data_IF_865620240580
#
_entry.id   IF_865620240580
#
_cell.length_a   1.000
_cell.length_b   1.000
_cell.length_c   1.000
_cell.angle_alpha   90.00
_cell.angle_beta   90.00
_cell.angle_gamma   90.00
#
_symmetry.space_group_name_H-M   'P 1'
#
loop_
_entity.id
_entity.type
_entity.pdbx_description
1 polymer ?
#
# COMPACT_ATOMS: atom_id res chain seq x y z
N UNK A 1 57.44 -14.42 5.15
CA UNK A 1 55.98 -15.49 5.16
C UNK A 1 54.84 -14.36 5.93
N UNK A 2 54.23 -13.44 5.06
CA UNK A 2 53.37 -12.73 5.95
C UNK A 2 51.94 -13.37 5.05
N UNK A 3 50.93 -13.63 6.43
CA UNK A 3 49.92 -14.01 6.89
C UNK A 3 49.07 -12.58 6.42
N UNK A 4 48.67 -12.68 5.24
CA UNK A 4 47.41 -11.39 5.43
C UNK A 4 45.92 -11.96 5.55
N UNK A 5 45.63 -10.92 7.06
CA UNK A 5 44.88 -10.99 7.85
C UNK A 5 43.51 -10.64 6.97
N UNK A 6 42.82 -11.51 6.71
CA UNK A 6 41.33 -11.23 6.18
C UNK A 6 40.69 -10.62 6.97
N UNK A 7 39.56 -9.66 6.29
CA UNK A 7 38.98 -8.73 6.46
C UNK A 7 38.01 -9.19 7.37
N UNK A 8 36.86 -8.62 8.44
CA UNK A 8 35.72 -9.99 8.63
C UNK A 8 35.01 -9.86 7.74
N UNK A 9 34.70 -8.81 6.94
CA UNK A 9 33.72 -8.75 5.84
C UNK A 9 34.29 -10.24 4.24
N UNK A 10 35.41 -10.45 4.51
CA UNK A 10 36.23 -11.77 3.56
C UNK A 10 35.61 -12.82 4.19
N UNK A 11 35.53 -12.90 5.43
CA UNK A 11 35.25 -14.31 6.11
C UNK A 11 33.88 -14.64 6.10
N UNK A 12 32.55 -13.20 6.33
CA UNK A 12 31.33 -13.34 6.09
C UNK A 12 31.05 -13.87 4.66
N UNK A 13 32.05 -13.23 3.43
CA UNK A 13 31.33 -14.00 2.28
C UNK A 13 32.21 -15.23 1.87
N UNK A 14 33.25 -15.43 2.43
CA UNK A 14 33.29 -17.16 2.39
C UNK A 14 32.38 -17.65 2.80
N UNK A 15 31.86 -17.62 3.72
CA UNK A 15 30.67 -18.40 4.36
C UNK A 15 29.31 -18.28 3.86
N UNK A 16 29.19 -17.37 3.19
CA UNK A 16 27.86 -17.36 1.99
C UNK A 16 27.90 -18.34 1.00
N UNK A 17 29.80 -18.49 0.51
CA UNK A 17 29.97 -18.67 -0.43
C UNK A 17 29.84 -20.66 -0.30
N UNK A 18 30.35 -20.93 0.94
CA UNK A 18 30.46 -22.11 1.15
C UNK A 18 28.48 -22.41 1.54
N UNK A 19 27.48 -21.65 2.14
CA UNK A 19 26.32 -21.94 2.47
C UNK A 19 25.65 -22.40 1.08
N UNK A 20 25.99 -21.55 0.22
CA UNK A 20 25.29 -21.35 -1.47
C UNK A 20 25.90 -23.06 -1.57
N UNK A 21 27.01 -23.68 -1.79
CA UNK A 21 27.22 -24.63 -2.60
C UNK A 21 26.72 -25.70 -1.84
N UNK A 22 26.38 -25.52 -0.35
CA UNK A 22 25.50 -26.99 0.69
C UNK A 22 24.38 -26.84 0.87
N UNK A 23 23.32 -25.62 0.28
CA UNK A 23 22.02 -25.60 0.26
C UNK A 23 21.46 -25.64 -0.80
N UNK A 24 21.83 -26.62 -2.19
CA UNK A 24 21.24 -27.46 -3.27
C UNK A 24 20.20 -28.13 -2.71
N UNK A 25 20.73 -28.99 -1.67
CA UNK A 25 19.88 -30.27 -1.33
C UNK A 25 18.94 -29.59 -0.21
N UNK A 26 18.99 -28.34 0.51
CA UNK A 26 18.45 -27.85 1.27
C UNK A 26 17.25 -27.43 0.54
N UNK A 27 15.43 -27.68 1.57
CA UNK A 27 14.40 -26.57 1.29
C UNK A 27 14.83 -25.00 0.94
N UNK A 28 14.30 -24.05 0.20
CA UNK A 28 14.98 -22.69 0.02
C UNK A 28 14.59 -22.27 0.95
N UNK A 29 13.68 -22.63 1.79
CA UNK A 29 13.04 -21.82 3.54
C UNK A 29 14.06 -22.16 4.46
N UNK A 30 14.45 -23.34 4.12
CA UNK A 30 16.08 -23.52 5.74
C UNK A 30 17.11 -22.81 4.92
N UNK A 31 17.30 -22.80 3.81
CA UNK A 31 18.53 -21.91 3.28
C UNK A 31 18.13 -20.53 3.44
N UNK A 32 17.18 -19.53 3.26
CA UNK A 32 17.09 -18.51 3.50
C UNK A 32 17.26 -18.23 4.77
N UNK A 33 16.97 -19.24 5.84
CA UNK A 33 16.62 -19.09 7.55
C UNK A 33 18.19 -19.13 7.48
N UNK A 34 19.22 -19.93 7.00
CA UNK A 34 20.63 -19.96 7.71
C UNK A 34 21.32 -18.47 7.22
N UNK A 35 21.07 -18.23 5.94
CA UNK A 35 21.52 -17.04 5.43
C UNK A 35 21.11 -15.96 6.72
N UNK A 36 19.96 -15.81 6.62
CA UNK A 36 19.23 -14.72 8.05
C UNK A 36 20.17 -14.85 9.14
N UNK A 37 20.83 -16.15 9.71
CA UNK A 37 21.37 -16.32 10.75
C UNK A 37 23.06 -16.01 10.69
N UNK A 38 23.59 -16.06 9.72
CA UNK A 38 24.52 -16.47 9.03
C UNK A 38 25.29 -14.56 8.94
N UNK A 39 24.09 -13.94 8.49
CA UNK A 39 24.42 -12.22 8.08
C UNK A 39 23.77 -11.19 9.03
N UNK A 40 24.53 -10.24 9.64
CA UNK A 40 23.81 -9.60 10.37
C UNK A 40 22.96 -8.79 9.44
N UNK A 41 21.74 -8.15 10.30
CA UNK A 41 20.76 -7.55 9.75
C UNK A 41 21.17 -6.37 8.95
N UNK A 42 21.94 -5.12 9.32
CA UNK A 42 22.80 -4.05 9.09
C UNK A 42 23.49 -4.64 7.94
N UNK A 43 24.13 -5.43 7.61
CA UNK A 43 24.97 -5.88 6.55
C UNK A 43 24.30 -7.09 5.12
N UNK A 44 23.11 -7.57 5.43
CA UNK A 44 21.89 -8.08 4.42
C UNK A 44 22.07 -7.49 3.40
N UNK A 45 21.50 -6.35 3.15
CA UNK A 45 21.84 -5.69 1.92
C UNK A 45 22.57 -5.35 1.19
N UNK A 46 23.66 -4.68 1.73
CA UNK A 46 25.21 -4.30 1.27
C UNK A 46 25.15 -6.38 0.77
N UNK A 47 25.62 -7.07 1.32
CA UNK A 47 25.95 -8.29 1.04
C UNK A 47 25.18 -8.91 -0.27
N UNK A 48 23.78 -8.62 -0.33
CA UNK A 48 23.01 -9.35 -1.07
C UNK A 48 23.21 -8.65 -2.52
N UNK A 49 23.80 -6.90 -2.38
CA UNK A 49 24.22 -6.40 -3.65
C UNK A 49 25.48 -7.10 -4.25
N UNK A 50 26.44 -7.39 -3.49
CA UNK A 50 27.69 -7.71 -3.69
C UNK A 50 28.18 -9.21 -4.25
N UNK A 51 27.31 -10.20 -3.19
CA UNK A 51 27.61 -11.65 -3.51
C UNK A 51 26.41 -12.08 -4.15
N UNK A 52 25.11 -11.76 -4.46
CA UNK A 52 23.89 -11.98 -4.67
C UNK A 52 23.51 -12.33 -5.94
N UNK A 53 23.10 -10.38 -6.10
CA UNK A 53 22.71 -10.14 -7.58
C UNK A 53 23.99 -10.68 -8.28
N UNK A 54 25.21 -10.76 -8.75
CA UNK A 54 25.70 -11.03 -9.69
C UNK A 54 25.63 -12.40 -10.24
N UNK A 55 25.37 -13.36 -8.91
CA UNK A 55 24.81 -14.56 -9.27
C UNK A 55 23.72 -14.82 -10.03
N UNK A 56 22.76 -13.95 -9.86
CA UNK A 56 21.39 -13.98 -10.62
C UNK A 56 21.40 -13.74 -12.45
N UNK A 57 22.44 -13.10 -12.40
CA UNK A 57 22.82 -12.36 -13.93
C UNK A 57 23.97 -13.86 -14.99
N UNK A 58 24.95 -14.08 -14.22
CA UNK A 58 25.84 -14.95 -14.57
C UNK A 58 25.23 -16.45 -15.25
N UNK A 59 26.16 -17.06 -15.45
CA UNK A 59 25.52 -18.40 -16.23
C UNK A 59 25.83 -19.77 -15.58
N UNK A 60 25.68 -19.51 -14.21
CA UNK A 60 26.16 -20.22 -13.15
C UNK A 60 25.07 -21.48 -13.28
N UNK A 61 25.02 -22.55 -12.43
CA UNK A 61 24.30 -23.67 -12.27
C UNK A 61 22.66 -23.06 -11.91
N UNK A 62 21.77 -23.69 -12.31
CA UNK A 62 20.23 -23.06 -12.77
C UNK A 62 19.34 -23.13 -10.97
N UNK A 63 20.11 -24.17 -10.28
CA UNK A 63 19.58 -24.32 -9.04
C UNK A 63 20.15 -23.24 -8.33
N UNK A 64 21.87 -22.94 -7.78
CA UNK A 64 22.32 -21.45 -7.64
C UNK A 64 21.23 -20.62 -7.89
N UNK A 65 21.16 -20.06 -9.12
CA UNK A 65 20.42 -19.18 -9.73
C UNK A 65 18.49 -19.05 -8.24
N UNK A 66 18.17 -20.45 -9.03
CA UNK A 66 16.64 -20.70 -8.13
C UNK A 66 16.72 -19.89 -6.85
N UNK A 67 17.61 -20.69 -5.61
CA UNK A 67 18.28 -20.41 -4.45
C UNK A 67 18.37 -18.37 -4.42
N UNK A 68 19.36 -18.02 -4.56
CA UNK A 68 19.75 -16.86 -4.95
C UNK A 68 18.06 -16.13 -4.83
N UNK A 69 17.73 -16.18 -6.23
CA UNK A 69 16.18 -15.37 -6.13
C UNK A 69 15.15 -15.67 -4.66
N UNK A 70 15.37 -16.64 -4.52
CA UNK A 70 14.61 -16.91 -3.18
C UNK A 70 14.88 -16.39 -2.46
N UNK A 71 16.77 -16.36 -1.96
CA UNK A 71 16.98 -15.86 -0.56
C UNK A 71 16.89 -14.35 -1.11
N UNK A 72 17.14 -13.32 -2.22
CA UNK A 72 16.60 -12.10 -2.29
C UNK A 72 15.25 -11.62 -1.86
N UNK A 73 14.39 -12.43 -2.13
CA UNK A 73 12.87 -12.56 -2.26
C UNK A 73 12.62 -12.34 -0.71
N UNK A 74 12.89 -13.50 0.07
CA UNK A 74 13.02 -14.16 1.67
C UNK A 74 13.42 -12.49 2.52
N UNK A 75 14.23 -12.09 2.62
CA UNK A 75 14.58 -10.61 2.46
C UNK A 75 14.27 -10.15 3.26
N UNK A 76 12.66 -9.63 2.57
CA UNK A 76 11.78 -8.61 3.03
C UNK A 76 10.40 -9.57 3.42
N UNK A 77 10.44 -10.76 3.48
CA UNK A 77 9.38 -11.20 4.19
C UNK A 77 9.01 -11.26 5.41
N UNK A 78 7.50 -10.83 5.54
CA UNK A 78 6.22 -11.08 5.10
C UNK A 78 5.95 -10.11 4.37
N UNK A 79 6.33 -8.94 4.33
CA UNK A 79 6.24 -7.75 3.44
C UNK A 79 5.58 -8.19 1.70
N UNK A 80 4.77 -7.61 1.34
CA UNK A 80 4.50 -7.70 -0.42
C UNK A 80 5.66 -7.59 -1.13
N UNK A 81 5.84 -8.63 -2.44
CA UNK A 81 7.19 -8.23 -2.90
C UNK A 81 6.86 -7.09 -3.86
N UNK A 82 6.27 -6.09 -3.74
CA UNK A 82 6.06 -4.72 -4.22
C UNK A 82 6.66 -3.72 -3.35
N UNK A 83 7.12 -4.10 -2.59
CA UNK A 83 8.31 -3.27 -1.69
C UNK A 83 9.65 -3.41 -1.68
N UNK A 84 9.53 -4.64 -2.07
CA UNK A 84 10.85 -5.11 -2.12
C UNK A 84 12.10 -5.26 -3.02
N UNK A 85 13.50 -4.66 -2.59
CA UNK A 85 14.39 -3.43 -3.07
C UNK A 85 15.08 -4.52 -4.52
N UNK A 86 14.52 -5.52 -4.31
CA UNK A 86 15.18 -6.47 -5.37
C UNK A 86 14.36 -6.71 -6.48
N UNK A 87 13.15 -6.13 -6.05
CA UNK A 87 12.25 -6.72 -7.18
C UNK A 87 12.51 -6.45 -8.59
N UNK A 88 12.40 -5.36 -8.71
CA UNK A 88 13.09 -4.71 -10.18
C UNK A 88 14.32 -5.88 -11.03
N UNK A 89 15.19 -6.13 -10.17
CA UNK A 89 16.56 -7.06 -10.42
C UNK A 89 15.85 -8.45 -10.51
N UNK A 90 14.42 -8.62 -9.94
CA UNK A 90 14.07 -10.21 -10.09
C UNK A 90 13.27 -10.08 -11.27
N UNK A 91 12.78 -9.04 -11.66
CA UNK A 91 11.82 -8.83 -12.87
C UNK A 91 12.66 -8.51 -14.60
N UNK A 92 13.76 -7.64 -14.43
CA UNK A 92 14.61 -7.60 -15.27
C UNK A 92 15.20 -9.50 -15.67
N UNK A 93 15.77 -10.20 -14.40
CA UNK A 93 16.51 -11.84 -14.85
C UNK A 93 14.86 -12.41 -15.37
N UNK A 94 13.91 -12.40 -15.35
CA UNK A 94 12.50 -12.65 -15.51
C UNK A 94 12.26 -12.67 -16.70
N UNK A 95 12.17 -11.33 -17.21
CA UNK A 95 11.99 -10.75 -19.08
C UNK A 95 13.53 -11.19 -20.10
N UNK A 96 14.58 -11.65 -19.54
CA UNK A 96 15.32 -11.68 -19.89
C UNK A 96 15.35 -13.12 -20.27
N UNK A 97 15.21 -14.20 -18.89
CA UNK A 97 15.46 -15.62 -19.33
C UNK A 97 14.25 -15.76 -20.24
N UNK A 98 13.05 -15.17 -19.94
CA UNK A 98 11.64 -15.90 -20.64
C UNK A 98 11.47 -15.11 -21.92
N UNK A 99 12.40 -14.23 -22.56
CA UNK A 99 12.58 -13.99 -23.59
C UNK A 99 13.39 -15.26 -24.54
N UNK A 100 14.30 -15.30 -24.07
CA UNK A 100 14.98 -16.25 -24.29
C UNK A 100 14.47 -17.79 -24.80
N UNK A 101 13.85 -18.07 -23.22
CA UNK A 101 12.78 -19.44 -23.43
C UNK A 101 11.49 -19.59 -24.44
N UNK A 102 11.36 -18.47 -25.03
CA UNK A 102 10.37 -18.18 -25.79
C UNK A 102 10.75 -18.35 -27.37
N UNK A 103 11.63 -17.49 -27.17
CA UNK A 103 12.10 -17.62 -28.58
C UNK A 103 12.68 -19.43 -29.38
N UNK A 104 13.45 -20.02 -28.52
CA UNK A 104 13.71 -21.66 -28.29
C UNK A 104 12.33 -22.23 -28.55
N UNK A 105 11.32 -21.51 -27.55
CA UNK A 105 10.10 -22.66 -27.83
C UNK A 105 9.35 -22.64 -29.05
N UNK A 106 9.61 -20.82 -29.93
CA UNK A 106 8.94 -20.87 -31.38
C UNK A 106 9.94 -21.64 -32.08
N UNK A 107 10.99 -21.82 -32.24
CA UNK A 107 11.81 -23.23 -32.38
C UNK A 107 11.93 -24.50 -32.45
N UNK A 108 10.52 -25.14 -31.59
CA UNK A 108 10.16 -26.15 -31.51
C UNK A 108 10.86 -26.36 -30.51
N UNK A 109 11.76 -26.16 -29.44
CA UNK A 109 12.74 -26.56 -28.96
C UNK A 109 12.32 -26.64 -27.35
N UNK A 110 12.77 -27.00 -25.67
CA UNK A 110 12.42 -26.64 -24.80
C UNK A 110 13.45 -26.41 -24.23
N UNK A 111 13.28 -24.68 -23.38
CA UNK A 111 14.68 -24.33 -22.80
C UNK A 111 14.91 -24.55 -21.56
N UNK A 112 15.81 -24.81 -21.52
CA UNK A 112 16.73 -25.71 -20.19
C UNK A 112 16.60 -24.67 -18.76
N UNK A 113 16.24 -23.22 -18.96
CA UNK A 113 15.69 -22.27 -17.94
C UNK A 113 14.35 -22.44 -17.97
N UNK A 114 13.44 -22.73 -18.11
CA UNK A 114 12.37 -22.80 -17.99
C UNK A 114 11.42 -22.78 -16.58
N UNK A 115 12.11 -23.91 -15.84
CA UNK A 115 12.13 -23.92 -14.14
C UNK A 115 12.50 -22.63 -13.75
N UNK A 116 13.71 -22.41 -13.72
CA UNK A 116 13.71 -20.83 -13.24
C UNK A 116 12.89 -19.35 -13.53
N UNK A 117 12.55 -19.65 -15.15
CA UNK A 117 11.73 -18.19 -15.24
C UNK A 117 9.93 -18.73 -14.06
N UNK A 118 10.06 -20.07 -13.84
CA UNK A 118 8.28 -20.31 -13.41
C UNK A 118 9.07 -19.89 -11.55
N UNK A 119 9.91 -19.93 -11.46
CA UNK A 119 9.69 -19.69 -9.72
C UNK A 119 10.13 -18.26 -9.58
N UNK A 120 10.84 -17.56 -10.90
CA UNK A 120 10.40 -15.93 -10.69
C UNK A 120 9.23 -15.21 -10.64
N UNK A 121 8.94 -16.41 -12.30
CA UNK A 121 7.28 -15.38 -12.37
C UNK A 121 6.56 -16.06 -10.65
N UNK A 122 6.70 -17.00 -10.42
CA UNK A 122 6.02 -16.83 -8.92
C UNK A 122 6.15 -16.00 -7.84
N UNK A 123 8.07 -16.08 -7.44
CA UNK A 123 7.46 -14.65 -6.44
C UNK A 123 7.30 -13.82 -6.94
N UNK A 124 7.35 -12.88 -7.83
CA UNK A 124 6.72 -11.95 -8.64
C UNK A 124 5.01 -11.78 -8.33
N UNK A 125 4.37 -13.04 -8.55
CA UNK A 125 2.80 -12.69 -8.44
C UNK A 125 2.55 -12.67 -7.04
N UNK A 126 3.47 -12.67 -5.96
CA UNK A 126 3.56 -12.85 -4.82
C UNK A 126 3.22 -14.04 -3.92
N UNK A 127 3.16 -15.01 -4.34
CA UNK A 127 3.17 -16.66 -4.61
C UNK A 127 4.62 -17.33 -3.83
N UNK A 128 5.62 -16.36 -3.87
CA UNK A 128 7.11 -17.03 -3.83
C UNK A 128 7.09 -17.79 -2.17
N UNK A 129 6.17 -17.75 -1.30
CA UNK A 129 5.87 -18.35 -0.29
C UNK A 129 5.56 -20.34 -0.55
N UNK A 130 5.32 -20.76 -1.96
CA UNK A 130 4.73 -21.96 -2.57
C UNK A 130 6.66 -22.69 -2.39
N UNK A 131 7.06 -22.01 -2.97
CA UNK A 131 8.74 -22.25 -3.18
C UNK A 131 9.36 -22.78 -2.38
N UNK A 132 9.04 -22.33 -1.07
CA UNK A 132 9.73 -22.60 0.37
C UNK A 132 10.36 -23.72 0.94
N UNK A 133 9.14 -25.11 0.55
CA UNK A 133 9.35 -26.46 0.95
C UNK A 133 10.34 -26.97 0.14
N UNK A 134 10.33 -26.90 -0.81
CA UNK A 134 11.18 -27.48 -1.96
C UNK A 134 12.58 -27.05 -2.42
N UNK A 135 13.34 -28.43 -2.45
CA UNK A 135 14.95 -27.88 -2.70
C UNK A 135 15.26 -26.93 -4.13
N UNK A 136 16.57 -26.27 -4.39
CA UNK A 136 16.51 -25.47 -5.30
C UNK A 136 17.11 -26.86 -6.23
N UNK A 137 17.28 -27.85 -5.98
CA UNK A 137 17.83 -29.03 -7.18
C UNK A 137 16.98 -29.57 -7.53
N UNK A 138 15.45 -29.82 -6.54
CA UNK A 138 14.50 -30.63 -7.42
C UNK A 138 13.87 -29.44 -7.72
N UNK A 139 13.63 -28.06 -7.40
CA UNK A 139 13.24 -27.56 -8.41
C UNK A 139 13.88 -27.11 -10.01
N UNK A 140 15.06 -27.00 -10.29
CA UNK A 140 15.94 -26.62 -11.40
C UNK A 140 15.88 -28.37 -12.20
N UNK A 141 15.63 -29.88 -11.90
CA UNK A 141 15.30 -30.59 -12.54
C UNK A 141 13.61 -31.13 -13.01
N UNK A 142 13.00 -30.59 -11.93
CA UNK A 142 11.16 -31.33 -12.31
C UNK A 142 11.12 -30.38 -13.53
N UNK A 143 10.35 -31.33 -14.50
CA UNK A 143 9.65 -30.57 -15.99
C UNK A 143 8.75 -30.15 -15.16
N UNK A 144 8.61 -28.73 -16.11
CA UNK A 144 7.21 -27.76 -15.50
C UNK A 144 6.20 -28.92 -16.77
N UNK A 145 4.80 -28.62 -15.97
CA UNK A 145 3.38 -28.63 -17.35
C UNK A 145 3.65 -27.85 -18.30
N UNK A 146 3.03 -28.65 -19.39
CA UNK A 146 2.84 -27.94 -20.48
C UNK A 146 2.29 -25.92 -20.12
N UNK A 147 1.29 -26.23 -19.59
CA UNK A 147 0.43 -24.96 -19.27
C UNK A 147 1.69 -23.97 -18.33
N UNK A 148 2.65 -24.59 -17.61
CA UNK A 148 3.25 -23.48 -16.91
C UNK A 148 5.01 -23.26 -17.45
N UNK A 149 5.08 -23.86 -18.69
CA UNK A 149 5.87 -23.01 -19.77
C UNK A 149 6.14 -21.40 -19.62
N UNK A 150 7.53 -21.30 -20.41
CA UNK A 150 7.81 -19.66 -20.15
C UNK A 150 6.52 -18.81 -20.71
N UNK A 151 6.23 -19.54 -22.01
CA UNK A 151 5.56 -18.70 -22.96
C UNK A 151 4.06 -18.39 -22.64
N UNK A 152 3.33 -19.27 -21.31
CA UNK A 152 2.29 -18.89 -20.87
C UNK A 152 2.29 -18.54 -19.66
N UNK A 153 3.83 -17.87 -19.26
CA UNK A 153 3.77 -17.49 -17.83
C UNK A 153 3.82 -16.06 -17.82
N UNK A 154 3.07 -15.00 -18.17
CA UNK A 154 2.88 -13.85 -18.44
C UNK A 154 2.65 -12.85 -17.19
N UNK A 155 3.14 -11.36 -17.20
CA UNK A 155 3.01 -10.65 -15.26
C UNK A 155 2.47 -9.72 -16.03
N UNK A 156 1.66 -9.03 -15.31
CA UNK A 156 0.39 -7.85 -15.84
C UNK A 156 1.34 -7.05 -15.92
N UNK A 157 1.47 -6.41 -17.42
CA UNK A 157 2.63 -5.73 -18.00
C UNK A 157 2.06 -3.87 -16.38
N UNK A 158 0.97 -3.81 -16.37
CA UNK A 158 0.07 -2.46 -15.87
C UNK A 158 1.06 -2.41 -14.26
N UNK A 159 0.95 -4.03 -14.06
CA UNK A 159 2.05 -3.96 -12.22
C UNK A 159 3.37 -3.42 -12.49
N UNK A 160 4.24 -3.25 -13.52
CA UNK A 160 5.12 -3.53 -13.38
C UNK A 160 5.49 -2.47 -14.08
N UNK A 161 5.17 -1.73 -15.36
CA UNK A 161 5.91 -0.60 -16.26
C UNK A 161 5.26 0.51 -15.71
N UNK A 162 4.84 1.19 -14.48
CA UNK A 162 4.64 2.16 -14.06
C UNK A 162 5.64 2.60 -12.92
N UNK A 163 6.94 1.75 -12.90
CA UNK A 163 8.33 1.95 -12.38
C UNK A 163 9.05 2.58 -12.94
N UNK A 164 9.30 3.93 -13.42
CA UNK A 164 10.57 4.03 -13.80
C UNK A 164 12.19 4.18 -13.74
N UNK A 165 11.91 2.79 -12.61
CA UNK A 165 13.19 2.09 -12.27
C UNK A 165 13.91 1.20 -13.13
N UNK A 166 13.33 1.35 -14.25
CA UNK A 166 14.50 0.71 -15.75
C UNK A 166 15.84 1.63 -15.49
N UNK A 167 15.97 2.76 -15.40
CA UNK A 167 17.28 3.69 -15.23
C UNK A 167 18.20 3.24 -14.40
N UNK A 168 17.33 2.65 -13.12
CA UNK A 168 18.11 2.68 -11.86
C UNK A 168 18.88 1.11 -11.98
N UNK A 169 18.08 0.51 -12.81
CA UNK A 169 19.20 -0.95 -12.53
C UNK A 169 20.20 -0.09 -14.22
N UNK A 170 20.09 -0.02 -15.31
CA UNK A 170 20.28 0.43 -16.57
C UNK A 170 21.82 1.00 -16.01
N UNK A 171 21.78 1.79 -14.96
CA UNK A 171 23.12 2.55 -14.55
C UNK A 171 24.23 1.66 -13.48
N UNK A 172 23.91 0.56 -12.91
CA UNK A 172 24.72 -0.21 -12.10
C UNK A 172 25.15 -1.46 -13.45
N UNK A 173 24.75 -1.36 -14.39
CA UNK A 173 24.94 -2.42 -15.57
C UNK A 173 25.74 -2.11 -16.63
N UNK A 174 27.10 -1.03 -16.22
CA UNK A 174 27.77 -0.47 -17.32
C UNK A 174 29.89 -1.60 -16.85
N UNK A 175 29.59 -2.75 -17.85
CA UNK A 175 30.77 -3.65 -17.85
C UNK A 175 31.20 -1.92 -19.47
N UNK A 176 32.70 -1.50 -19.37
CA UNK A 176 32.99 -0.70 -20.32
C UNK A 176 33.92 -1.75 -21.40
N UNK A 177 32.97 -1.85 -22.68
CA UNK A 177 34.45 -1.64 -23.62
C UNK A 177 33.64 -1.58 -25.40
N UNK A 178 34.22 -1.45 -26.00
CA UNK A 178 33.18 -0.44 -27.19
C UNK A 178 33.25 -1.17 -28.52
N UNK A 179 32.52 -0.27 -29.34
CA UNK A 179 31.94 -0.83 -30.97
C UNK A 179 31.35 -1.22 -31.34
N UNK A 180 29.80 -1.30 -31.60
CA UNK A 180 29.59 -1.99 -32.92
C UNK A 180 27.60 -0.69 -33.32
N UNK A 181 27.92 -0.01 -34.26
CA UNK A 181 26.35 0.02 -34.31
C UNK A 181 25.06 -0.61 -35.25
N UNK A 182 23.92 -0.52 -34.44
CA UNK A 182 22.55 -0.99 -35.31
C UNK A 182 21.91 0.22 -35.43
N UNK A 183 20.83 0.33 -36.41
CA UNK A 183 20.34 0.77 -37.19
C UNK A 183 19.51 1.83 -36.16
N UNK A 184 18.50 2.33 -37.15
CA UNK A 184 17.31 3.46 -36.27
C UNK A 184 15.98 2.93 -35.84
N UNK A 185 15.98 2.61 -34.94
CA UNK A 185 14.72 2.81 -34.08
C UNK A 185 14.38 3.95 -33.54
N UNK A 186 13.06 4.56 -34.16
CA UNK A 186 12.51 5.84 -33.56
C UNK A 186 12.53 5.66 -31.79
N UNK A 187 13.77 6.02 -31.62
CA UNK A 187 13.98 6.79 -30.34
C UNK A 187 13.15 8.09 -30.04
N UNK A 188 11.61 7.78 -29.38
CA UNK A 188 10.85 8.22 -28.54
C UNK A 188 11.94 9.09 -27.92
N UNK A 189 12.77 10.37 -28.14
CA UNK A 189 13.40 11.05 -27.07
C UNK A 189 12.77 10.95 -25.69
N UNK A 190 13.56 10.41 -24.67
CA UNK A 190 13.02 11.01 -22.98
C UNK A 190 12.77 12.61 -23.25
N UNK A 191 11.82 13.08 -23.01
CA UNK A 191 11.63 14.81 -22.89
C UNK A 191 12.43 14.68 -22.25
N UNK A 192 13.41 16.02 -22.26
CA UNK A 192 14.50 16.12 -21.22
C UNK A 192 14.16 16.81 -19.85
N UNK A 193 13.68 15.63 -18.84
CA UNK A 193 13.22 16.42 -17.47
C UNK A 193 13.93 17.71 -17.34
N UNK A 194 12.76 18.78 -16.50
CA UNK A 194 12.84 19.73 -16.69
C UNK A 194 13.35 20.01 -15.30
N UNK A 195 14.34 20.86 -14.96
CA UNK A 195 14.60 21.34 -13.47
C UNK A 195 12.93 21.57 -12.87
N UNK A 196 12.31 21.83 -13.24
CA UNK A 196 11.43 22.06 -13.01
C UNK A 196 10.03 21.02 -12.55
N UNK A 197 9.95 19.77 -13.19
CA UNK A 197 9.57 19.30 -12.72
C UNK A 197 10.45 18.11 -11.93
N UNK A 198 11.68 18.08 -11.97
CA UNK A 198 12.44 17.59 -10.33
C UNK A 198 12.55 18.07 -8.93
N UNK A 199 12.14 19.45 -9.40
CA UNK A 199 11.62 20.15 -7.83
C UNK A 199 10.05 19.66 -7.60
N UNK A 200 9.29 19.43 -8.61
CA UNK A 200 7.94 19.41 -8.32
C UNK A 200 7.74 17.66 -7.52
N UNK A 201 8.39 17.00 -8.39
CA UNK A 201 8.90 15.63 -8.38
C UNK A 201 9.26 15.32 -6.61
N UNK A 202 10.49 16.05 -6.26
CA UNK A 202 10.82 16.28 -5.01
C UNK A 202 9.93 16.31 -4.11
N UNK A 203 9.17 17.55 -4.17
CA UNK A 203 7.89 18.36 -3.54
C UNK A 203 6.79 17.10 -3.08
N UNK A 204 6.55 16.19 -4.24
CA UNK A 204 5.51 15.01 -4.12
C UNK A 204 6.17 14.07 -3.27
N UNK A 205 7.34 13.99 -3.34
CA UNK A 205 8.05 12.81 -3.02
C UNK A 205 7.86 13.01 -1.67
N UNK A 206 8.61 13.85 -0.85
CA UNK A 206 8.57 14.52 0.63
C UNK A 206 6.80 14.70 1.18
N UNK A 207 5.90 15.36 0.26
CA UNK A 207 4.73 15.37 0.86
C UNK A 207 3.80 13.84 0.58
N UNK A 208 4.27 12.80 0.34
CA UNK A 208 4.02 11.61 0.50
C UNK A 208 4.71 11.40 1.50
N UNK A 209 5.50 11.23 1.99
CA UNK A 209 6.47 10.79 3.49
C UNK A 209 5.75 11.29 4.44
N UNK A 210 5.54 12.91 4.28
CA UNK A 210 5.22 13.44 5.45
C UNK A 210 2.99 12.50 5.45
N UNK A 211 2.83 12.52 4.99
CA UNK A 211 1.02 11.83 4.46
C UNK A 211 1.57 10.47 5.37
N UNK A 212 2.27 10.18 4.80
CA UNK A 212 2.80 8.08 5.45
C UNK A 212 2.65 8.73 7.07
N UNK A 213 4.00 9.52 7.53
CA UNK A 213 4.24 9.83 8.31
C UNK A 213 2.77 10.83 9.19
N UNK A 214 1.79 11.33 8.95
CA UNK A 214 0.80 11.63 9.49
C UNK A 214 -0.26 10.43 10.42
N UNK A 215 -0.09 9.08 9.48
CA UNK A 215 -0.85 7.63 10.52
C UNK A 215 -0.41 7.11 11.41
N UNK A 216 1.10 7.74 11.40
CA UNK A 216 1.44 6.84 12.78
C UNK A 216 1.81 8.12 14.29
N UNK A 217 1.87 9.39 13.87
CA UNK A 217 1.69 10.83 14.18
C UNK A 217 1.21 11.95 14.22
N UNK A 218 1.08 12.90 15.41
CA UNK A 218 0.90 14.14 14.80
C UNK A 218 1.77 15.39 14.02
N UNK A 219 1.78 15.30 12.97
CA UNK A 219 2.38 16.45 11.86
C UNK A 219 2.62 17.70 12.88
N UNK A 220 3.89 18.33 12.64
CA UNK A 220 3.45 19.50 13.57
C UNK A 220 3.15 20.67 11.95
N UNK A 221 3.03 22.02 12.57
CA UNK A 221 2.50 23.00 12.21
C UNK A 221 2.85 23.33 10.47
N UNK A 222 4.83 22.98 10.96
CA UNK A 222 5.23 23.35 9.55
C UNK A 222 5.16 22.47 8.57
N UNK A 223 4.62 21.39 8.63
CA UNK A 223 4.97 19.84 7.69
C UNK A 223 3.02 20.13 7.06
N UNK A 224 2.22 20.08 8.12
CA UNK A 224 1.19 20.21 7.86
C UNK A 224 0.95 21.29 6.63
N UNK A 225 1.41 22.67 6.97
CA UNK A 225 1.40 23.82 6.00
C UNK A 225 2.23 23.44 4.58
N UNK A 226 3.35 22.13 4.43
CA UNK A 226 3.86 21.82 3.45
C UNK A 226 3.16 20.91 2.85
N UNK A 227 2.28 19.86 3.34
CA UNK A 227 1.64 19.02 2.79
C UNK A 227 0.24 19.79 2.21
N UNK A 228 -0.20 20.65 3.04
CA UNK A 228 -1.83 21.20 2.50
C UNK A 228 -1.63 21.19 1.41
N UNK A 229 -0.79 22.38 -0.06
CA UNK A 229 -0.77 22.38 -0.79
C UNK A 229 -0.80 21.58 -2.05
N UNK A 230 -0.75 20.20 -1.64
CA UNK A 230 -0.29 18.82 -2.36
C UNK A 230 -1.01 17.93 -2.34
N UNK A 231 -2.15 18.14 -1.72
CA UNK A 231 -2.88 17.03 -0.90
C UNK A 231 -3.66 16.74 -2.71
N UNK A 232 -3.94 17.53 -3.38
CA UNK A 232 -4.67 17.36 -4.50
C UNK A 232 -4.29 16.62 -5.47
N UNK A 233 -3.08 16.57 -5.43
CA UNK A 233 -1.70 15.78 -6.23
C UNK A 233 -1.51 14.58 -5.73
N UNK A 234 -1.63 14.37 -4.21
CA UNK A 234 -1.28 13.16 -3.79
C UNK A 234 -2.17 11.99 -3.81
N UNK A 235 -3.49 12.80 -3.78
CA UNK A 235 -5.19 11.99 -4.05
C UNK A 235 -5.09 10.98 -5.73
N UNK A 236 -4.18 11.42 -6.39
CA UNK A 236 -4.25 10.96 -8.03
C UNK A 236 -3.00 10.18 -7.70
N UNK A 237 -2.27 9.85 -7.00
CA UNK A 237 -1.32 8.81 -6.69
C UNK A 237 -1.33 7.31 -5.77
N UNK A 238 -3.12 7.46 -5.80
CA UNK A 238 -3.46 5.77 -4.99
C UNK A 238 -2.43 5.13 -3.40
N UNK A 239 -1.59 6.04 -3.19
CA UNK A 239 -1.06 6.10 -1.99
C UNK A 239 -1.51 5.59 -0.95
N UNK A 240 -2.74 6.39 -0.76
CA UNK A 240 -3.88 6.23 0.36
C UNK A 240 -4.95 5.34 0.13
N UNK A 241 -4.64 4.22 1.14
CA UNK A 241 -6.28 3.30 0.83
C UNK A 241 -6.69 3.68 2.15
N UNK A 242 -7.80 2.78 1.62
CA UNK A 242 -9.25 3.54 2.77
C UNK A 242 -8.80 3.11 4.33
N UNK A 243 -7.65 2.11 4.71
CA UNK A 243 -6.86 2.17 6.01
C UNK A 243 -6.59 2.87 6.57
N UNK A 244 -6.12 3.89 5.93
CA UNK A 244 -4.69 4.73 6.13
C UNK A 244 -5.86 6.10 6.50
N UNK A 245 -6.93 6.25 6.27
CA UNK A 245 -7.99 7.26 7.20
C UNK A 245 -8.37 7.70 7.99
N UNK A 246 -8.57 6.32 8.85
CA UNK A 246 -8.90 6.11 10.57
C UNK A 246 -7.83 6.84 11.29
N UNK A 247 -6.60 6.56 11.22
CA UNK A 247 -5.34 7.07 11.86
C UNK A 247 -5.32 8.60 11.13
N UNK A 248 -5.24 8.71 10.11
CA UNK A 248 -4.99 10.34 10.05
C UNK A 248 -6.40 11.10 10.37
N UNK A 249 -7.20 10.87 10.25
CA UNK A 249 -8.45 11.40 11.31
C UNK A 249 -8.33 11.55 12.46
N UNK A 250 -7.90 10.58 13.15
CA UNK A 250 -7.33 10.12 15.04
C UNK A 250 -6.25 11.48 14.88
N UNK A 251 -5.00 11.47 14.27
CA UNK A 251 -3.99 12.44 14.75
C UNK A 251 -4.08 13.73 13.96
N UNK A 252 -4.37 14.18 13.10
CA UNK A 252 -4.19 14.87 12.30
C UNK A 252 -5.74 15.57 11.28
N UNK A 253 -6.62 15.92 12.43
CA UNK A 253 -8.30 16.40 11.66
C UNK A 253 -8.07 17.40 10.56
N UNK A 254 -7.56 18.17 10.63
CA UNK A 254 -6.94 19.06 10.08
C UNK A 254 -7.05 19.07 8.99
N UNK A 255 -6.08 18.30 8.73
CA UNK A 255 -5.46 17.64 7.00
C UNK A 255 -6.71 16.44 6.59
N UNK A 256 -7.10 15.74 7.37
CA UNK A 256 -8.05 15.07 6.84
C UNK A 256 -9.43 15.35 6.36
N UNK A 257 -10.02 16.26 6.80
CA UNK A 257 -10.86 16.62 5.40
C UNK A 257 -10.15 17.28 3.78
N UNK A 258 -9.94 18.67 4.03
CA UNK A 258 -8.97 18.61 2.54
C UNK A 258 -8.51 17.22 1.36
N UNK A 259 -7.89 16.12 2.70
CA UNK A 259 -7.24 15.03 1.90
C UNK A 259 -8.73 14.34 1.31
N UNK A 260 -9.72 13.99 2.61
CA UNK A 260 -11.11 13.02 1.95
C UNK A 260 -11.66 13.99 0.87
N UNK A 261 -11.68 15.43 0.64
CA UNK A 261 -12.45 16.10 -0.59
C UNK A 261 -11.59 15.91 -1.78
N UNK A 262 -10.17 16.00 -1.33
CA UNK A 262 -9.33 15.84 -2.96
C UNK A 262 -9.78 14.26 -3.56
N UNK A 263 -10.27 13.11 -2.61
CA UNK A 263 -9.97 11.99 -2.28
C UNK A 263 -11.35 11.45 -3.64
N UNK A 264 -12.54 12.36 -3.03
CA UNK A 264 -13.87 11.97 -3.48
C UNK A 264 -14.21 12.95 -4.93
N UNK A 265 -13.17 14.25 -5.09
CA UNK A 265 -13.63 14.66 -6.44
C UNK A 265 -12.49 14.22 -7.86
N UNK A 266 -12.09 13.21 -7.04
CA UNK A 266 -10.80 12.89 -8.24
C UNK A 266 -11.57 12.90 -9.72
N UNK A 267 -11.40 13.68 -10.63
CA UNK A 267 -11.43 13.75 -12.10
C UNK A 267 -11.32 12.33 -12.45
N UNK A 268 -10.58 11.53 -12.40
CA UNK A 268 -10.11 9.77 -12.84
C UNK A 268 -10.70 8.80 -12.04
N UNK A 269 -11.96 8.70 -12.62
CA UNK A 269 -12.65 7.16 -11.94
C UNK A 269 -12.31 6.22 -12.16
N UNK A 270 -11.55 6.08 -13.32
CA UNK A 270 -10.85 4.56 -13.52
C UNK A 270 -9.61 4.47 -12.52
N UNK A 271 -9.07 5.55 -12.51
CA UNK A 271 -7.49 5.32 -11.87
C UNK A 271 -7.73 5.65 -10.20
N UNK A 272 -8.84 6.23 -9.89
CA UNK A 272 -9.65 6.12 -8.06
C UNK A 272 -10.77 6.12 -7.76
N UNK A 273 -11.60 5.11 -7.86
CA UNK A 273 -13.06 5.24 -7.41
C UNK A 273 -13.05 5.53 -5.73
N UNK A 274 -14.04 6.64 -5.55
CA UNK A 274 -14.57 7.35 -4.32
C UNK A 274 -14.91 5.87 -3.26
N UNK A 275 -15.50 5.29 -3.67
CA UNK A 275 -16.51 4.30 -3.13
C UNK A 275 -15.59 3.60 -1.59
N UNK A 276 -13.89 3.20 -2.10
CA UNK A 276 -13.42 2.45 -0.86
C UNK A 276 -13.28 3.53 0.14
N UNK A 277 -13.41 5.17 0.15
CA UNK A 277 -13.18 5.67 0.98
C UNK A 277 -14.71 6.28 1.56
N UNK A 278 -15.25 6.08 0.79
CA UNK A 278 -16.77 6.48 1.18
C UNK A 278 -16.99 5.45 2.64
N UNK A 279 -17.07 4.11 1.84
CA UNK A 279 -17.74 2.66 2.71
C UNK A 279 -16.74 3.11 4.20
N UNK A 280 -15.36 3.18 4.23
CA UNK A 280 -15.05 3.42 5.56
C UNK A 280 -15.66 4.78 6.68
N UNK A 281 -16.22 5.66 6.26
CA UNK A 281 -16.68 6.75 6.94
C UNK A 281 -17.82 6.33 8.22
N UNK A 282 -18.30 5.47 7.82
CA UNK A 282 -19.67 5.16 8.48
C UNK A 282 -18.83 3.86 10.03
N UNK A 283 -17.72 3.40 9.80
CA UNK A 283 -17.43 2.73 10.62
C UNK A 283 -16.51 3.68 11.22
N UNK A 284 -15.71 4.87 10.99
CA UNK A 284 -15.09 5.60 12.38
C UNK A 284 -15.53 5.26 13.36
N UNK A 285 -14.63 6.04 14.52
CA UNK A 285 -15.00 5.85 15.83
C UNK A 285 -15.89 7.01 16.54
N UNK A 286 -16.71 6.95 17.03
CA UNK A 286 -17.16 8.62 17.64
C UNK A 286 -16.56 9.03 18.41
N UNK A 287 -15.27 9.83 17.97
CA UNK A 287 -14.46 11.19 18.76
C UNK A 287 -14.91 12.10 18.37
N UNK A 288 -14.27 13.31 19.01
CA UNK A 288 -14.35 14.80 18.27
C UNK A 288 -13.84 14.90 17.42
N UNK A 289 -12.48 14.61 16.80
CA UNK A 289 -12.01 14.39 15.20
C UNK A 289 -13.07 13.55 14.36
N UNK A 290 -13.66 12.73 14.69
CA UNK A 290 -14.52 12.46 13.58
C UNK A 290 -15.89 13.28 13.30
N UNK A 291 -16.28 13.84 14.44
CA UNK A 291 -17.72 14.49 14.65
C UNK A 291 -17.56 15.80 14.29
N UNK A 292 -15.93 16.51 13.98
CA UNK A 292 -15.09 17.90 13.56
C UNK A 292 -15.58 17.52 12.04
N UNK A 293 -14.71 16.38 11.57
CA UNK A 293 -14.54 15.87 10.28
C UNK A 293 -15.74 15.82 9.19
N UNK A 294 -17.22 14.96 10.07
CA UNK A 294 -18.07 14.80 9.32
C UNK A 294 -19.27 16.30 9.53
N UNK A 295 -18.71 17.29 10.32
CA UNK A 295 -19.41 18.67 10.72
C UNK A 295 -18.78 19.21 9.51
N UNK A 296 -17.51 19.40 8.91
CA UNK A 296 -17.27 20.02 8.02
C UNK A 296 -17.16 19.82 6.70
N UNK A 297 -17.43 18.11 6.07
CA UNK A 297 -17.92 17.44 4.76
C UNK A 297 -19.25 17.65 4.74
N UNK A 298 -20.26 17.76 5.73
CA UNK A 298 -21.76 18.17 5.31
C UNK A 298 -22.01 19.72 5.15
N UNK A 299 -21.26 20.48 5.01
CA UNK A 299 -21.05 21.52 4.49
C UNK A 299 -20.15 21.87 3.74
N UNK A 300 -19.16 21.22 2.71
CA UNK A 300 -18.41 21.33 2.11
C UNK A 300 -19.12 21.18 0.93
N UNK A 301 -18.94 22.22 0.27
CA UNK A 301 -20.01 22.48 -1.29
C UNK A 301 -19.13 22.11 -2.42
N UNK A 302 -18.17 21.65 -2.41
CA UNK A 302 -17.23 21.31 -3.35
C UNK A 302 -17.79 20.14 -4.83
N UNK A 303 -18.09 20.62 -5.58
CA UNK A 303 -18.90 19.82 -6.91
C UNK A 303 -18.28 18.36 -6.86
N UNK A 304 -18.74 17.43 -7.01
CA UNK A 304 -18.32 16.01 -7.05
C UNK A 304 -18.44 15.51 -8.24
N UNK A 305 -17.67 14.79 -9.19
CA UNK A 305 -18.28 13.42 -10.28
C UNK A 305 -19.31 12.40 -10.31
N UNK A 306 -19.69 12.43 -9.24
CA UNK A 306 -20.66 11.30 -8.90
C UNK A 306 -22.28 11.35 -9.26
N UNK A 307 -22.38 10.72 -10.09
CA UNK A 307 -23.42 10.27 -11.05
C UNK A 307 -24.72 10.64 -9.71
N UNK A 308 -25.85 11.38 -9.15
CA UNK A 308 -26.69 11.74 -8.77
C UNK A 308 -26.63 12.52 -7.59
N UNK A 309 -25.12 13.22 -7.32
CA UNK A 309 -24.81 13.89 -6.30
C UNK A 309 -24.15 15.09 -7.32
N UNK A 310 -24.71 16.48 -6.11
CA UNK A 310 -24.11 17.36 -6.47
C UNK A 310 -22.70 18.10 -5.88
N UNK A 311 -23.25 17.79 -4.60
CA UNK A 311 -21.21 18.63 -3.82
C UNK A 311 -21.24 17.12 -2.81
N UNK A 312 -19.91 17.30 -2.24
CA UNK A 312 -19.34 16.32 -1.52
C UNK A 312 -20.30 16.29 -0.29
N UNK A 313 -21.02 17.54 0.38
CA UNK A 313 -21.73 17.52 1.74
C UNK A 313 -23.04 16.84 0.87
N UNK A 314 -23.81 16.85 -0.55
CA UNK A 314 -25.04 15.55 -0.63
C UNK A 314 -24.58 14.72 -0.48
N UNK A 315 -23.31 14.06 -0.87
CA UNK A 315 -22.91 12.59 -1.25
C UNK A 315 -22.71 11.90 0.61
N UNK A 316 -22.20 12.83 0.93
CA UNK A 316 -21.98 12.51 2.44
C UNK A 316 -23.52 12.49 3.08
N UNK A 317 -23.84 13.39 2.89
CA UNK A 317 -25.28 13.73 3.82
C UNK A 317 -26.32 11.98 2.86
N UNK A 318 -26.73 11.97 1.90
CA UNK A 318 -26.98 10.85 1.84
C UNK A 318 -26.47 9.35 1.43
N UNK A 319 -25.23 8.83 1.39
CA UNK A 319 -24.66 7.95 1.61
C UNK A 319 -23.83 7.43 2.95
N UNK A 320 -23.88 8.43 3.76
CA UNK A 320 -22.48 8.23 5.00
C UNK A 320 -23.58 8.37 6.07
N UNK A 321 -24.26 9.36 6.49
CA UNK A 321 -24.57 10.05 7.62
C UNK A 321 -25.40 9.06 8.28
N UNK A 322 -26.39 9.09 7.93
CA UNK A 322 -27.70 8.12 8.37
C UNK A 322 -26.62 6.40 8.97
N UNK A 323 -25.88 5.79 7.55
CA UNK A 323 -25.22 4.80 8.20
C UNK A 323 -23.95 5.50 9.45
N UNK A 324 -23.67 6.23 9.74
CA UNK A 324 -22.54 6.85 10.39
C UNK A 324 -23.39 7.05 12.11
N UNK A 325 -24.50 7.34 11.63
CA UNK A 325 -25.26 7.98 13.38
C UNK A 325 -25.32 6.03 14.20
N UNK A 326 -26.13 4.97 13.27
CA UNK A 326 -26.08 4.21 13.26
C UNK A 326 -25.31 3.54 14.10
N UNK A 327 -24.13 3.49 13.17
CA UNK A 327 -22.71 2.23 13.71
C UNK A 327 -22.29 3.16 15.08
N UNK A 328 -22.27 4.82 15.09
CA UNK A 328 -22.13 4.89 16.46
C UNK A 328 -23.11 4.81 17.68
N UNK A 329 -24.05 4.50 17.42
CA UNK A 329 -25.08 4.15 18.30
C UNK A 329 -24.51 2.98 18.52
N UNK A 330 -24.40 2.06 17.87
CA UNK A 330 -24.19 0.35 17.88
C UNK A 330 -22.51 0.74 19.05
N UNK A 331 -22.17 1.15 18.42
CA UNK A 331 -20.49 1.58 19.65
C UNK A 331 -20.74 1.52 20.38
N UNK A 332 -21.63 2.62 21.19
CA UNK A 332 -21.71 3.46 22.17
C UNK A 332 -22.41 2.55 23.34
N UNK A 333 -23.38 1.24 22.61
CA UNK A 333 -24.24 0.01 23.16
C UNK A 333 -23.27 -0.59 23.27
N UNK A 334 -22.33 -1.43 22.78
CA UNK A 334 -20.98 -2.00 23.05
C UNK A 334 -20.26 -1.71 24.16
N UNK A 335 -19.92 -0.15 24.24
CA UNK A 335 -19.06 0.21 24.90
C UNK A 335 -20.20 0.38 26.29
N UNK A 336 -21.73 0.19 26.35
CA UNK A 336 -22.31 0.09 27.81
C UNK A 336 -22.02 -1.32 28.09
N UNK A 337 -22.43 -2.29 27.20
CA UNK A 337 -22.50 -3.72 27.94
C UNK A 337 -21.43 -4.72 28.57
N UNK A 338 -20.05 -3.98 27.79
CA UNK A 338 -18.82 -4.09 28.28
C UNK A 338 -18.21 -3.95 29.51
N UNK A 339 -19.30 -3.05 30.30
CA UNK A 339 -18.79 -2.46 31.66
C UNK A 339 -17.50 -1.50 32.01
N UNK A 340 -17.06 -0.55 30.58
CA UNK A 340 -15.67 -0.54 30.36
C UNK A 340 -15.55 1.09 31.08
N UNK A 341 -15.58 1.37 31.68
CA UNK A 341 -16.06 2.68 32.45
C UNK A 341 -16.92 3.72 32.11
N UNK A 342 -17.92 3.60 32.63
CA UNK A 342 -19.45 4.57 32.54
C UNK A 342 -19.37 6.08 31.96
N UNK A 343 -17.75 6.74 32.09
CA UNK A 343 -17.57 8.04 31.60
C UNK A 343 -17.27 7.34 30.50
N UNK A 344 -16.96 7.24 29.72
CA UNK A 344 -16.41 6.93 28.42
C UNK A 344 -17.90 7.19 27.64
N UNK A 345 -19.06 5.75 27.65
CA UNK A 345 -20.20 5.98 27.68
C UNK A 345 -20.94 7.07 27.50
N UNK A 346 -20.81 7.83 28.79
CA UNK A 346 -21.29 8.68 29.44
C UNK A 346 -20.85 10.07 28.46
N UNK A 347 -19.65 10.14 27.96
CA UNK A 347 -19.20 10.56 27.20
C UNK A 347 -19.21 11.02 25.74
N UNK A 348 -19.53 9.90 25.07
CA UNK A 348 -20.18 9.47 23.78
C UNK A 348 -21.32 9.68 23.60
N UNK A 349 -22.34 9.34 24.56
CA UNK A 349 -23.58 9.87 24.37
C UNK A 349 -23.76 11.48 24.19
N UNK A 350 -23.07 11.86 25.16
CA UNK A 350 -23.08 13.92 25.46
C UNK A 350 -22.69 14.31 23.98
N UNK A 351 -21.48 13.58 23.46
CA UNK A 351 -20.76 14.28 22.20
C UNK A 351 -21.71 13.64 20.76
N UNK A 352 -22.36 12.38 20.78
CA UNK A 352 -23.09 12.18 19.80
C UNK A 352 -24.63 12.98 19.76
N UNK A 353 -25.23 13.16 21.11
CA UNK A 353 -26.45 13.93 20.62
C UNK A 353 -25.81 15.54 20.73
N UNK A 354 -24.92 15.73 21.23
CA UNK A 354 -24.44 17.46 20.75
C UNK A 354 -24.21 17.62 19.33
N UNK A 355 -23.90 16.93 18.42
CA UNK A 355 -23.64 16.83 17.02
C UNK A 355 -24.68 16.43 16.21
N UNK A 356 -25.53 15.91 16.95
CA UNK A 356 -26.97 15.63 16.05
C UNK A 356 -27.66 16.69 16.15
N UNK A 357 -27.61 17.03 17.48
CA UNK A 357 -28.54 18.90 17.40
C UNK A 357 -27.78 19.91 17.05
N UNK A 358 -26.45 19.87 16.49
CA UNK A 358 -25.79 20.80 15.61
C UNK A 358 -26.35 20.95 14.26
N UNK A 359 -26.79 19.16 13.80
CA UNK A 359 -26.99 19.00 12.42
C UNK A 359 -28.53 19.67 12.32
N UNK A 360 -29.30 19.48 13.22
CA UNK A 360 -30.86 20.50 13.16
C UNK A 360 -30.47 21.81 13.08
N UNK A 361 -29.71 22.14 14.19
CA UNK A 361 -29.26 23.70 14.03
C UNK A 361 -29.68 24.28 13.06
N UNK A 362 -28.41 23.51 12.36
CA UNK A 362 -27.90 23.91 10.64
C UNK A 362 -28.54 23.80 9.20
N UNK A 363 -29.98 22.84 9.56
CA UNK A 363 -30.56 22.60 9.05
C UNK A 363 -30.08 21.29 8.23
N UNK A 364 -29.49 20.49 8.34
CA UNK A 364 -28.76 19.72 7.52
C UNK A 364 -30.02 18.29 7.70
N UNK A 365 -30.20 18.35 9.02
CA UNK A 365 -31.37 17.11 9.32
C UNK A 365 -32.62 17.92 9.98
N UNK A 366 -33.68 17.24 9.42
CA UNK A 366 -34.74 17.41 9.50
C UNK A 366 -35.68 16.86 10.49
N UNK A 367 -35.82 17.83 11.82
CA UNK A 367 -36.13 16.60 13.29
C UNK A 367 -38.20 16.24 13.05
N UNK A 368 -38.54 16.91 12.01
CA UNK A 368 -40.04 16.49 11.48
C UNK A 368 -39.71 15.21 10.81
N UNK A 369 -38.85 14.76 9.61
CA UNK A 369 -38.63 13.51 8.90
C UNK A 369 -38.22 12.48 9.75
N UNK A 370 -39.62 11.33 9.68
CA UNK A 370 -39.39 10.44 10.30
C UNK A 370 -37.81 9.00 9.76
N UNK A 371 -37.46 9.74 8.78
CA UNK A 371 -36.59 8.63 7.86
C UNK A 371 -35.32 9.25 8.87
N UNK A 372 -35.16 10.70 9.12
CA UNK A 372 -33.63 10.75 9.21
C UNK A 372 -33.60 11.25 11.15
N UNK A 373 -34.81 11.15 11.91
CA UNK A 373 -34.73 11.57 13.31
C UNK A 373 -35.37 10.04 13.91
N UNK A 374 -35.93 9.31 13.54
CA UNK A 374 -36.39 7.86 14.66
C UNK A 374 -35.53 7.27 15.07
N UNK A 375 -34.07 6.87 14.58
CA UNK A 375 -32.74 6.26 15.44
C UNK A 375 -32.96 7.40 16.47
N UNK A 376 -32.17 8.44 16.09
CA UNK A 376 -31.76 9.96 17.36
C UNK A 376 -32.91 9.79 18.99
N UNK A 377 -34.45 9.83 17.91
CA UNK A 377 -35.21 10.13 19.20
C UNK A 377 -35.49 8.49 20.09
N UNK A 378 -35.33 7.45 19.21
CA UNK A 378 -34.96 6.10 20.17
C UNK A 378 -33.87 6.50 20.85
N UNK A 379 -33.18 6.66 20.07
CA UNK A 379 -31.14 6.90 21.92
C UNK A 379 -31.38 7.55 22.31
N UNK A 380 -31.83 8.75 22.03
CA UNK A 380 -31.91 10.25 23.19
C UNK A 380 -33.11 9.80 24.23
N UNK A 381 -34.43 9.23 23.79
CA UNK A 381 -35.35 8.54 25.08
C UNK A 381 -34.49 7.31 25.65
N UNK A 382 -33.91 6.53 25.42
CA UNK A 382 -33.18 5.51 26.08
C UNK A 382 -31.66 6.15 27.38
N UNK A 383 -31.59 6.98 26.41
CA UNK A 383 -30.24 7.72 27.25
C UNK A 383 -30.87 8.77 27.90
N UNK A 384 -32.01 8.87 28.21
CA UNK A 384 -32.76 10.34 28.91
C UNK A 384 -32.08 11.09 30.13
N UNK A 385 -31.56 9.67 30.67
CA UNK A 385 -30.29 10.11 32.46
C UNK A 385 -29.36 11.20 31.88
N UNK A 386 -29.10 11.14 30.28
CA UNK A 386 -27.94 12.48 30.07
C UNK A 386 -29.09 13.46 29.99
N UNK A 387 -27.96 14.65 30.77
CA UNK A 387 -28.48 16.38 30.08
C UNK A 387 -28.88 16.10 28.78
N UNK A 388 -27.93 16.26 27.74
CA UNK A 388 -28.07 16.61 26.57
C UNK A 388 -29.19 15.22 25.35
N UNK A 389 -28.90 14.60 25.60
CA UNK A 389 -30.09 13.26 25.55
C UNK A 389 -31.40 13.40 25.40
N UNK A 390 -31.61 14.00 26.93
CA UNK A 390 -33.43 14.73 26.80
C UNK A 390 -33.49 16.31 26.19
N UNK A 391 -32.64 16.64 26.44
CA UNK A 391 -32.65 18.00 25.17
C UNK A 391 -32.83 17.50 23.72
N UNK A 392 -31.44 16.73 23.44
CA UNK A 392 -32.04 16.19 22.04
C UNK A 392 -33.75 15.69 21.54
N UNK A 393 -34.40 15.31 22.95
CA UNK A 393 -35.66 13.87 22.93
C UNK A 393 -36.51 14.79 22.66
N UNK A 394 -36.47 16.09 23.71
CA UNK A 394 -37.54 17.37 23.39
C UNK A 394 -37.32 18.19 22.04
N UNK A 395 -36.53 18.20 21.70
CA UNK A 395 -35.99 19.46 20.35
C UNK A 395 -36.87 18.38 19.49
N UNK A 396 -36.61 16.98 18.92
CA UNK A 396 -37.40 16.55 17.98
C UNK A 396 -38.58 15.87 18.62
N UNK A 397 -38.83 15.69 19.70
CA UNK A 397 -40.29 15.40 20.06
C UNK A 397 -41.50 17.10 19.63
N UNK A 398 -40.76 17.75 20.11
CA UNK A 398 -41.73 19.16 19.65
C UNK A 398 -41.61 19.69 18.60
N UNK A 399 -40.71 19.26 17.56
CA UNK A 399 -40.59 19.55 16.23
C UNK A 399 -41.78 18.64 15.38
N UNK A 400 -42.27 17.10 16.00
CA UNK A 400 -42.91 16.57 15.73
C UNK A 400 -44.68 16.87 15.63
N UNK A 401 -45.24 17.06 17.00
CA UNK A 401 -46.17 17.57 17.12
C UNK A 401 -46.31 19.00 17.78
#
# INVERSE_FOLDING_TARGET
MSATASSPSDTVRASVGHLLTRAFSLPCSTAALAFTQLVQPTSRFQLALDALLPLLDSSTELAQRILVSFILYSLYTPHPVTINPFKSALFVAYVKEREKAVSIANEGGVSPNEQFVWVLWKILKGDGGDIGPYSPSTLSRCPLPPKLRAINLVLDEHLYNDIDDFTTYSYFQKPSLPTNPPTPVARIAPSPISFEEDRKNERLIYAMKLLLAARDRVLTLSEQRTLLPVLADLATTNIITSLDLTPIIAHNPIIAHPLLVSLLVNPDPENNNPRPFLDILPFLPPTLPTFDLYGRLLRDQTRVTVQGYSTVADLVLMEVLGRFIHECINWLDRAEKEERSDDRHAKGVQTLCRFYHNLIKLSIVDPTSDADSTEMAHFSLRNSRFEEANVLYRVIATSRF
#
